data_IF_969186232213
#
_entry.id   IF_969186232213
#
_cell.length_a   1.000
_cell.length_b   1.000
_cell.length_c   1.000
_cell.angle_alpha   90.00
_cell.angle_beta   90.00
_cell.angle_gamma   90.00
#
_symmetry.space_group_name_H-M   'P 1'
#
loop_
_entity.id
_entity.type
_entity.pdbx_description
1 polymer ?
#
# COMPACT_ATOMS: atom_id res chain seq x y z
N UNK A 1 -15.76 18.39 -4.98
CA UNK A 1 -15.75 17.49 -6.14
C UNK A 1 -16.56 16.83 -7.09
N UNK A 2 -17.50 16.04 -6.31
CA UNK A 2 -18.83 15.44 -7.01
C UNK A 2 -18.78 14.15 -6.81
N UNK A 3 -17.95 13.87 -6.20
CA UNK A 3 -17.88 12.20 -5.31
C UNK A 3 -19.09 11.89 -4.54
N UNK A 4 -19.54 10.55 -4.57
CA UNK A 4 -20.58 10.08 -4.24
C UNK A 4 -20.37 9.39 -2.96
N UNK A 5 -18.62 8.37 -3.32
CA UNK A 5 -18.39 7.76 -2.29
C UNK A 5 -17.47 7.42 -2.35
N UNK A 6 -16.05 7.46 -1.31
CA UNK A 6 -14.94 6.92 -1.29
C UNK A 6 -15.31 5.08 -1.16
N UNK A 7 -13.61 5.48 -1.54
CA UNK A 7 -13.12 3.65 -1.14
C UNK A 7 -11.46 3.72 -0.53
N UNK A 8 -11.38 3.17 0.46
CA UNK A 8 -10.42 3.50 1.93
C UNK A 8 -9.60 2.12 1.75
N UNK A 9 -8.14 1.95 1.31
CA UNK A 9 -7.68 0.56 2.01
C UNK A 9 -6.68 0.79 2.45
N UNK A 10 -5.84 1.28 2.50
CA UNK A 10 -4.09 1.30 3.04
C UNK A 10 -4.35 2.13 4.73
N UNK A 11 -5.03 2.83 4.44
CA UNK A 11 -5.70 3.52 6.01
C UNK A 11 -6.07 2.67 7.13
N UNK A 12 -7.07 1.35 6.07
CA UNK A 12 -7.71 0.46 7.25
C UNK A 12 -6.48 -0.76 7.24
N UNK A 13 -5.50 -0.55 6.52
CA UNK A 13 -4.65 -1.95 6.44
C UNK A 13 -3.51 -1.65 7.56
N UNK A 14 -3.38 -0.07 8.16
CA UNK A 14 -3.07 0.18 9.69
C UNK A 14 -4.24 0.28 10.80
N UNK A 15 -4.95 -0.49 10.84
CA UNK A 15 -5.64 -0.03 11.69
C UNK A 15 -5.00 -1.35 12.62
N UNK A 16 -5.67 -0.90 14.35
CA UNK A 16 -5.64 -1.70 15.18
C UNK A 16 -5.53 -3.50 14.74
N UNK A 17 -7.19 -3.66 14.45
CA UNK A 17 -7.83 -4.63 14.25
C UNK A 17 -7.42 -5.30 13.24
N UNK A 18 -6.67 -4.60 11.91
CA UNK A 18 -5.74 -5.27 10.84
C UNK A 18 -4.71 -6.71 11.18
N UNK A 19 -5.32 -7.74 10.73
CA UNK A 19 -4.36 -9.06 10.72
C UNK A 19 -2.82 -8.55 10.16
N UNK A 20 -2.59 -7.98 9.52
CA UNK A 20 -1.57 -7.37 8.95
C UNK A 20 -0.09 -7.13 9.89
N UNK A 21 0.83 -7.76 9.08
CA UNK A 21 1.82 -7.86 10.37
C UNK A 21 2.12 -6.80 10.69
N UNK A 22 3.00 -6.09 12.14
CA UNK A 22 3.05 -5.53 12.44
C UNK A 22 4.43 -4.57 11.66
N UNK A 23 5.17 -5.53 11.09
CA UNK A 23 6.45 -4.73 10.03
C UNK A 23 5.69 -3.97 9.07
N UNK A 24 4.35 -5.01 8.36
CA UNK A 24 3.70 -4.18 7.32
C UNK A 24 2.96 -2.84 7.92
N UNK A 25 2.69 -2.63 8.81
CA UNK A 25 2.13 -1.77 9.27
C UNK A 25 2.98 -0.44 9.62
N UNK A 26 3.83 -0.83 9.95
CA UNK A 26 5.45 0.30 10.62
C UNK A 26 5.65 0.30 9.32
N UNK A 27 5.58 -0.17 7.89
CA UNK A 27 6.28 0.04 6.83
C UNK A 27 5.43 1.35 6.18
N UNK A 28 4.34 0.99 6.51
CA UNK A 28 3.33 1.98 5.80
C UNK A 28 3.42 3.75 6.74
N UNK A 29 3.65 3.41 8.22
CA UNK A 29 3.46 4.65 8.94
C UNK A 29 4.46 5.27 8.68
N UNK A 30 5.63 4.37 7.96
CA UNK A 30 7.30 5.25 8.03
C UNK A 30 7.19 5.87 7.02
N UNK A 31 6.48 6.20 5.88
CA UNK A 31 6.94 5.70 4.32
C UNK A 31 6.36 7.37 4.40
N UNK A 32 6.89 7.78 3.53
CA UNK A 32 7.18 9.07 2.87
C UNK A 32 6.03 9.58 1.58
N UNK A 33 5.56 10.10 0.71
CA UNK A 33 5.02 10.68 -0.49
C UNK A 33 5.44 10.00 -1.49
N UNK A 34 6.89 10.20 -1.34
CA UNK A 34 7.72 9.79 -2.53
C UNK A 34 7.90 7.88 -2.61
N UNK A 35 7.52 7.38 -1.73
CA UNK A 35 8.21 6.22 -1.17
C UNK A 35 7.18 4.92 -1.99
N UNK A 36 6.63 5.52 -2.41
CA UNK A 36 5.38 4.99 -3.67
C UNK A 36 5.67 4.16 -4.96
N UNK A 37 6.07 3.26 -5.73
CA UNK A 37 6.12 3.35 -6.81
C UNK A 37 4.90 2.17 -7.83
N UNK A 38 5.04 2.37 -8.95
CA UNK A 38 3.99 1.43 -9.89
C UNK A 38 4.92 0.18 -10.55
N UNK A 39 4.67 -0.71 -10.11
CA UNK A 39 5.29 -1.91 -10.93
C UNK A 39 4.13 -2.45 -11.80
N UNK A 40 4.49 -3.89 -12.70
CA UNK A 40 3.71 -4.12 -13.68
C UNK A 40 3.21 -3.33 -14.89
N UNK A 41 3.33 -2.27 -15.33
CA UNK A 41 2.97 -1.74 -16.05
C UNK A 41 3.06 -2.22 -17.17
N UNK A 42 4.34 -3.03 -17.83
CA UNK A 42 4.73 -3.46 -19.08
C UNK A 42 3.65 -4.54 -19.77
N UNK A 43 3.46 -5.30 -18.41
CA UNK A 43 2.50 -6.34 -18.68
C UNK A 43 0.71 -6.16 -18.52
N UNK A 44 0.52 -5.02 -18.30
CA UNK A 44 -0.87 -4.49 -18.07
C UNK A 44 -1.63 -4.39 -17.25
N UNK A 45 -0.87 -5.09 -15.65
CA UNK A 45 -1.12 -5.27 -14.64
C UNK A 45 -0.67 -4.82 -13.46
N UNK A 46 -0.69 -3.31 -13.46
CA UNK A 46 -0.06 -1.96 -13.08
C UNK A 46 -0.40 -2.25 -11.14
N UNK A 47 0.49 -2.04 -10.53
CA UNK A 47 -0.01 -2.39 -9.41
C UNK A 47 1.47 -1.71 -8.05
N UNK A 48 0.64 -0.28 -6.90
CA UNK A 48 1.20 0.55 -6.24
C UNK A 48 1.31 -0.42 -4.95
N UNK A 49 3.13 -0.17 -4.93
CA UNK A 49 3.29 -0.65 -3.89
C UNK A 49 4.73 0.06 -3.17
N UNK A 50 4.86 0.81 -1.55
CA UNK A 50 5.94 1.17 -1.34
C UNK A 50 7.63 -0.01 -1.79
N UNK A 51 8.47 1.14 -2.11
CA UNK A 51 9.71 0.87 -2.34
C UNK A 51 10.15 -0.09 -1.30
N UNK A 52 11.11 -1.18 -2.17
CA UNK A 52 11.98 -2.27 -1.19
C UNK A 52 12.49 -2.93 -2.57
N UNK A 53 13.10 -3.71 -1.84
CA UNK A 53 14.26 -4.95 -2.67
C UNK A 53 13.59 -5.69 -3.85
N UNK A 54 12.45 -6.08 -3.33
CA UNK A 54 11.58 -6.89 -4.20
C UNK A 54 10.91 -5.94 -5.31
N UNK A 55 10.24 -4.82 -5.28
CA UNK A 55 10.27 -3.81 -5.88
C UNK A 55 10.67 -3.31 -7.27
N UNK A 56 12.15 -2.70 -6.79
CA UNK A 56 13.47 -2.46 -7.29
C UNK A 56 13.96 -3.20 -8.16
N UNK A 57 14.18 -5.02 -7.64
CA UNK A 57 14.63 -5.64 -8.69
C UNK A 57 13.22 -6.08 -9.92
N UNK A 58 11.99 -5.68 -9.62
CA UNK A 58 10.82 -6.26 -10.87
C UNK A 58 10.79 -5.04 -11.38
N UNK A 59 11.30 -4.03 -10.90
CA UNK A 59 11.65 -2.51 -12.16
C UNK A 59 12.50 -2.79 -13.08
N UNK A 60 13.73 -3.48 -12.44
CA UNK A 60 14.67 -3.95 -12.92
C UNK A 60 14.62 -4.77 -14.11
N UNK A 61 13.90 -5.88 -13.92
CA UNK A 61 13.54 -7.11 -14.26
C UNK A 61 12.63 -6.52 -15.66
N UNK A 62 11.81 -5.53 -15.54
CA UNK A 62 10.97 -5.02 -16.03
C UNK A 62 11.49 -3.96 -17.29
N UNK A 63 12.52 -3.31 -16.77
CA UNK A 63 13.34 -2.35 -17.77
C UNK A 63 14.13 -2.97 -18.61
N UNK A 64 14.41 -4.15 -18.24
CA UNK A 64 15.67 -5.47 -19.22
C UNK A 64 14.50 -5.93 -20.09
N UNK A 65 13.12 -5.69 -20.27
CA UNK A 65 12.47 -6.73 -20.72
C UNK A 65 12.15 -8.25 -20.71
N UNK A 66 11.94 -8.45 -19.58
CA UNK A 66 11.59 -9.80 -18.76
C UNK A 66 10.03 -10.12 -19.21
N UNK A 67 10.41 -11.07 -19.61
CA UNK A 67 8.67 -12.32 -19.79
C UNK A 67 8.21 -11.60 -18.85
N UNK A 68 6.55 -12.10 -18.60
CA UNK A 68 5.53 -12.01 -17.65
C UNK A 68 5.49 -13.19 -17.14
N UNK A 69 6.21 -14.62 -17.22
CA UNK A 69 6.42 -15.84 -16.42
C UNK A 69 7.49 -15.44 -15.48
N UNK A 70 8.63 -14.88 -15.86
CA UNK A 70 9.88 -14.26 -14.99
C UNK A 70 9.48 -13.05 -14.00
N UNK A 71 8.77 -12.30 -14.40
CA UNK A 71 8.36 -11.45 -13.47
C UNK A 71 7.00 -11.88 -12.65
N UNK A 72 6.59 -13.00 -12.73
CA UNK A 72 5.39 -13.52 -11.73
C UNK A 72 6.57 -14.49 -11.25
N UNK A 73 6.71 -15.10 -11.06
CA UNK A 73 8.05 -15.99 -10.47
C UNK A 73 8.68 -15.30 -9.03
N UNK A 74 8.85 -13.39 -9.26
CA UNK A 74 9.24 -12.66 -8.19
C UNK A 74 8.20 -12.44 -7.28
N UNK A 75 6.88 -12.42 -8.02
CA UNK A 75 5.65 -11.81 -7.15
C UNK A 75 4.55 -12.80 -6.46
N UNK A 76 4.78 -14.55 -7.07
CA UNK A 76 4.18 -15.56 -6.46
C UNK A 76 4.33 -15.69 -5.04
N UNK A 77 3.49 -15.58 -4.04
CA UNK A 77 3.58 -15.44 -2.69
C UNK A 77 3.99 -14.20 -2.14
N UNK A 78 4.24 -13.31 -2.72
CA UNK A 78 5.32 -12.22 -2.49
C UNK A 78 4.51 -11.07 -1.52
N UNK A 79 3.30 -11.22 -1.57
CA UNK A 79 2.00 -10.37 -1.17
C UNK A 79 1.90 -10.71 0.54
N UNK A 80 1.82 -12.63 0.07
CA UNK A 80 1.44 -12.94 1.50
C UNK A 80 2.54 -13.18 2.84
N UNK A 81 3.46 -13.26 1.95
CA UNK A 81 5.02 -12.90 2.94
C UNK A 81 5.51 -11.37 3.27
N UNK A 82 4.78 -10.94 2.75
CA UNK A 82 4.76 -8.81 3.46
C UNK A 82 3.51 -9.32 4.77
N UNK A 83 2.26 -9.77 4.17
CA UNK A 83 1.53 -9.23 5.39
C UNK A 83 1.42 -10.00 5.99
N UNK A 84 1.69 -11.54 6.14
CA UNK A 84 1.82 -12.50 7.24
C UNK A 84 2.91 -12.85 7.80
N UNK A 85 3.83 -13.18 7.20
CA UNK A 85 5.31 -13.35 7.60
C UNK A 85 5.96 -12.07 7.78
N UNK A 86 5.75 -10.78 7.44
CA UNK A 86 6.34 -9.72 7.93
C UNK A 86 7.63 -9.34 7.20
N UNK A 87 7.96 -9.90 6.04
CA UNK A 87 8.59 -9.72 5.38
C UNK A 87 8.62 -8.47 4.31
N UNK A 88 8.60 -7.51 4.88
CA UNK A 88 8.41 -6.43 4.03
C UNK A 88 9.69 -5.55 2.90
N UNK A 89 10.54 -6.39 3.49
CA UNK A 89 11.79 -6.51 2.28
C UNK A 89 11.86 -6.90 1.33
N UNK A 90 11.42 -8.12 1.35
CA UNK A 90 11.11 -9.06 -0.05
C UNK A 90 9.79 -9.37 -0.42
N UNK A 91 8.80 -9.20 -0.13
CA UNK A 91 7.41 -9.54 -0.05
C UNK A 91 6.81 -7.76 -0.90
N UNK A 92 5.56 -8.32 -1.44
CA UNK A 92 5.15 -6.98 -1.77
C UNK A 92 4.43 -6.04 -1.04
N UNK A 93 4.50 -4.70 -0.45
CA UNK A 93 3.66 -4.01 0.39
C UNK A 93 2.91 -3.42 -0.75
N UNK A 94 1.73 -3.57 -0.76
CA UNK A 94 0.80 -2.84 -1.37
C UNK A 94 0.15 -1.57 -0.78
N UNK A 95 0.53 -0.14 -1.24
CA UNK A 95 0.06 1.14 -0.61
C UNK A 95 -0.28 2.11 -1.42
N UNK A 96 -1.47 2.33 -1.16
CA UNK A 96 -1.79 3.76 -2.20
C UNK A 96 -1.11 5.14 -2.10
N UNK A 97 -1.34 5.88 -2.78
CA UNK A 97 -0.73 7.27 -2.45
C UNK A 97 -0.51 7.94 -1.19
N UNK A 98 -1.56 7.82 -0.62
CA UNK A 98 -1.72 8.33 0.33
C UNK A 98 -1.09 8.14 1.95
N UNK A 99 -0.15 6.47 1.35
CA UNK A 99 0.39 6.16 2.56
C UNK A 99 1.47 7.17 3.61
N UNK A 100 1.98 8.32 2.79
CA UNK A 100 2.68 9.23 3.31
C UNK A 100 1.82 9.96 4.33
N UNK A 101 0.33 10.19 4.48
CA UNK A 101 -0.37 10.71 5.30
C UNK A 101 -0.30 9.92 6.53
N UNK A 102 -0.34 8.23 6.38
CA UNK A 102 -0.92 7.55 7.50
C UNK A 102 0.59 7.84 8.69
N UNK A 103 0.12 8.12 9.72
CA UNK A 103 1.47 8.64 10.67
C UNK A 103 0.81 7.48 11.96
N UNK A 104 -0.51 7.09 12.37
CA UNK A 104 -0.45 6.49 13.73
C UNK A 104 -1.47 5.16 13.27
N UNK A 105 -1.06 4.40 14.06
CA UNK A 105 -2.45 3.26 14.47
C UNK A 105 -3.61 3.68 15.21
N UNK A 106 -4.67 3.49 14.56
CA UNK A 106 -5.99 3.72 15.57
C UNK A 106 -6.94 2.51 14.95
N UNK A 107 -7.91 2.85 15.66
CA UNK A 107 -8.89 1.30 15.78
C UNK A 107 -9.56 1.86 14.40
N UNK A 108 -10.27 0.92 13.70
CA UNK A 108 -11.56 1.16 12.68
C UNK A 108 -12.54 2.21 13.18
N UNK A 109 -13.07 2.29 14.05
CA UNK A 109 -13.99 2.97 15.22
C UNK A 109 -13.49 4.87 14.40
N UNK A 110 -12.08 5.04 15.22
CA UNK A 110 -11.70 6.22 15.27
C UNK A 110 -11.32 6.46 14.10
N UNK A 111 -11.15 5.84 12.75
CA UNK A 111 -10.79 5.70 11.62
C UNK A 111 -12.08 6.96 10.79
N UNK A 112 -13.11 5.97 11.27
CA UNK A 112 -14.19 6.50 10.49
C UNK A 112 -14.95 7.76 11.46
N UNK A 113 -14.86 7.95 12.25
CA UNK A 113 -15.21 8.79 13.28
C UNK A 113 -14.19 10.24 12.57
N UNK A 114 -12.92 10.07 12.67
CA UNK A 114 -11.94 10.96 11.92
C UNK A 114 -12.28 11.35 11.00
N UNK A 115 -12.40 10.81 9.57
CA UNK A 115 -12.90 10.95 8.42
C UNK A 115 -14.13 11.29 7.77
N UNK A 116 -15.30 11.07 9.59
CA UNK A 116 -16.05 12.16 9.27
C UNK A 116 -16.73 13.07 9.76
N UNK A 117 -16.13 13.22 10.70
CA UNK A 117 -15.50 14.99 11.50
C UNK A 117 -14.62 15.53 10.49
N UNK A 118 -14.16 15.28 9.90
CA UNK A 118 -13.10 16.23 9.14
C UNK A 118 -14.54 16.54 7.56
N UNK A 119 -15.23 15.60 6.95
CA UNK A 119 -16.31 16.14 6.16
C UNK A 119 -16.98 16.50 6.46
N UNK A 120 -17.51 16.39 7.89
CA UNK A 120 -18.57 17.24 8.02
C UNK A 120 -17.85 19.33 8.42
N UNK A 121 -17.08 19.34 8.91
CA UNK A 121 -16.64 20.40 8.82
C UNK A 121 -15.84 21.42 7.95
N UNK A 122 -15.71 20.16 6.33
CA UNK A 122 -15.33 20.94 5.54
C UNK A 122 -16.96 21.38 4.64
N UNK A 123 -17.86 20.57 4.83
CA UNK A 123 -19.16 20.76 4.61
C UNK A 123 -20.03 22.13 4.84
N UNK A 124 -19.55 22.49 5.83
CA UNK A 124 -19.84 23.33 6.63
C UNK A 124 -19.32 24.66 6.14
N UNK A 125 -17.63 24.83 5.37
CA UNK A 125 -17.59 26.22 5.47
C UNK A 125 -17.89 26.84 4.27
#
# INVERSE_FOLDING_TARGET
LGAEAVQIGTRFCVAAECICHENYKQKIIKAKDIDSEVTGRSNGHPIRCLRNQMSREYLRLEKEGAGFEELERLTVGSLRNAVIDGDVKNGTVMAGQIAGLIKKEQSCKEIVEEIMEQAEKLMHC
#
